data_IF_478179382600
#
_entry.id   IF_478179382600
#
_cell.length_a   1.000
_cell.length_b   1.000
_cell.length_c   1.000
_cell.angle_alpha   90.00
_cell.angle_beta   90.00
_cell.angle_gamma   90.00
#
_symmetry.space_group_name_H-M   'P 1'
#
loop_
_entity.id
_entity.type
_entity.pdbx_description
1 polymer ?
#
# COMPACT_ATOMS: atom_id res chain seq x y z
N UNK A 1 -37.84 -3.24 -13.81
CA UNK A 1 -36.64 -3.87 -13.94
C UNK A 1 -35.39 -3.27 -14.08
N UNK A 2 -35.04 -3.17 -12.81
CA UNK A 2 -33.85 -1.78 -12.60
C UNK A 2 -32.23 -2.90 -12.81
N UNK A 3 -31.47 -2.98 -13.67
CA UNK A 3 -30.31 -3.45 -14.22
C UNK A 3 -29.07 -2.80 -13.17
N UNK A 4 -28.44 -3.74 -12.30
CA UNK A 4 -27.60 -3.44 -11.69
C UNK A 4 -26.20 -3.09 -11.98
N UNK A 5 -25.70 -2.06 -10.93
CA UNK A 5 -24.49 -0.95 -11.23
C UNK A 5 -23.40 -2.04 -11.54
N UNK A 6 -23.21 -3.63 -11.42
CA UNK A 6 -22.70 -4.79 -11.07
C UNK A 6 -21.90 -5.08 -12.01
N UNK A 7 -22.15 -4.54 -12.98
CA UNK A 7 -21.65 -5.00 -14.51
C UNK A 7 -20.28 -4.10 -14.92
N UNK A 8 -20.14 -3.72 -14.73
CA UNK A 8 -18.44 -2.33 -15.48
C UNK A 8 -17.60 -3.07 -14.19
N UNK A 9 -17.24 -3.69 -13.01
CA UNK A 9 -16.24 -3.57 -12.42
C UNK A 9 -16.02 -4.96 -12.02
N UNK A 10 -17.01 -5.85 -12.44
CA UNK A 10 -17.01 -7.50 -12.44
C UNK A 10 -16.63 -8.12 -13.36
N UNK A 11 -16.34 -7.35 -14.65
CA UNK A 11 -15.66 -7.68 -16.16
C UNK A 11 -14.27 -7.33 -16.13
N UNK A 12 -13.82 -5.64 -15.76
CA UNK A 12 -12.69 -5.40 -15.11
C UNK A 12 -11.40 -6.20 -14.50
N UNK A 13 -12.71 -6.80 -13.00
CA UNK A 13 -11.57 -7.32 -12.63
C UNK A 13 -11.53 -9.09 -12.92
N UNK A 14 -12.23 -9.88 -13.77
CA UNK A 14 -11.53 -11.20 -14.86
C UNK A 14 -11.04 -10.70 -15.49
N UNK A 15 -10.46 -9.55 -16.04
CA UNK A 15 -9.79 -8.92 -17.39
C UNK A 15 -7.76 -8.72 -16.35
N UNK A 16 -8.61 -7.82 -15.63
CA UNK A 16 -7.01 -7.57 -15.25
C UNK A 16 -6.78 -7.95 -13.44
N UNK A 17 -7.16 -8.98 -13.01
CA UNK A 17 -7.03 -9.39 -11.61
C UNK A 17 -7.01 -8.54 -10.27
N UNK A 18 -6.85 -9.29 -9.52
CA UNK A 18 -6.84 -8.84 -8.42
C UNK A 18 -5.56 -8.52 -8.10
N UNK A 19 -4.75 -7.15 -7.53
CA UNK A 19 -3.42 -6.51 -7.14
C UNK A 19 -3.65 -7.17 -5.96
N UNK A 20 -2.72 -8.29 -5.38
CA UNK A 20 -2.83 -8.22 -3.95
C UNK A 20 -2.37 -6.91 -3.17
N UNK A 21 -2.67 -6.89 -1.96
CA UNK A 21 -1.69 -6.11 -1.30
C UNK A 21 -0.61 -5.52 -0.63
N UNK A 22 0.03 -4.77 -1.00
CA UNK A 22 1.17 -5.05 0.12
C UNK A 22 1.15 -4.85 1.39
N UNK A 23 1.78 -5.98 2.12
CA UNK A 23 2.07 -6.02 3.58
C UNK A 23 2.38 -4.40 4.03
N UNK A 24 2.99 -3.55 3.61
CA UNK A 24 3.35 -2.59 4.13
C UNK A 24 2.76 -0.90 3.28
N UNK A 25 1.35 -1.18 3.38
CA UNK A 25 0.61 -0.65 2.87
C UNK A 25 0.13 0.92 4.09
N UNK A 26 0.74 1.87 3.14
CA UNK A 26 0.38 3.50 4.53
C UNK A 26 -0.96 4.02 4.56
N UNK A 27 -1.76 3.37 3.95
CA UNK A 27 -3.12 3.56 3.73
C UNK A 27 -3.97 2.14 4.51
N UNK A 28 -5.10 2.61 5.78
CA UNK A 28 -5.78 1.75 5.88
C UNK A 28 -7.39 0.91 5.37
N UNK A 29 -7.51 -0.16 5.50
CA UNK A 29 -8.69 -0.73 5.28
C UNK A 29 -9.61 -0.06 5.47
N UNK A 30 -9.89 1.24 5.97
CA UNK A 30 -10.79 2.16 6.56
C UNK A 30 -10.99 2.85 5.79
N UNK A 31 -9.82 3.41 5.41
CA UNK A 31 -9.60 4.47 4.26
C UNK A 31 -9.93 4.07 2.82
N UNK A 32 -9.42 2.73 2.61
CA UNK A 32 -10.22 2.31 1.33
C UNK A 32 -11.71 1.91 0.87
N UNK A 33 -12.02 1.83 2.15
CA UNK A 33 -13.46 1.53 2.25
C UNK A 33 -14.31 2.80 2.24
N UNK A 34 -13.65 3.56 2.49
CA UNK A 34 -13.83 5.11 2.38
C UNK A 34 -14.25 5.86 0.87
N UNK A 35 -13.01 5.72 0.90
CA UNK A 35 -12.23 5.69 -0.85
C UNK A 35 -13.32 5.47 -2.00
N UNK A 36 -14.08 3.75 -2.03
CA UNK A 36 -14.68 2.96 -2.71
C UNK A 36 -15.87 3.78 -2.64
N UNK A 37 -16.50 3.75 -1.46
CA UNK A 37 -18.06 4.70 -1.27
C UNK A 37 -17.71 5.45 -2.14
N UNK A 38 -16.73 6.89 -2.14
CA UNK A 38 -16.51 7.79 -2.61
C UNK A 38 -16.71 7.91 -4.21
N UNK A 39 -16.57 6.91 -4.38
CA UNK A 39 -16.40 6.41 -6.02
C UNK A 39 -17.56 6.36 -6.43
N UNK A 40 -18.64 5.51 -5.42
CA UNK A 40 -19.68 5.00 -5.91
C UNK A 40 -20.65 6.71 -5.82
N UNK A 41 -20.16 7.37 -4.84
CA UNK A 41 -21.36 8.93 -4.76
C UNK A 41 -20.85 9.58 -6.09
N UNK A 42 -19.86 9.98 -6.40
CA UNK A 42 -19.09 11.04 -7.64
C UNK A 42 -20.30 11.49 -8.64
N UNK A 43 -21.10 10.87 -9.15
CA UNK A 43 -22.21 11.37 -9.96
C UNK A 43 -23.44 11.73 -9.54
N UNK A 44 -23.61 11.85 -7.98
CA UNK A 44 -24.90 12.46 -7.28
C UNK A 44 -24.81 13.70 -7.06
N UNK A 45 -24.06 14.71 -6.75
CA UNK A 45 -24.03 15.77 -6.82
C UNK A 45 -24.74 16.36 -5.99
N UNK A 46 -24.85 15.74 -4.45
CA UNK A 46 -25.36 15.90 -3.63
C UNK A 46 -24.19 16.38 -1.91
N UNK A 47 -24.73 17.15 -1.19
CA UNK A 47 -23.80 17.27 -0.29
C UNK A 47 -22.83 15.98 0.67
N UNK A 48 -23.78 14.82 0.82
CA UNK A 48 -23.04 13.94 0.92
C UNK A 48 -21.77 13.37 0.55
N UNK A 49 -21.88 13.78 -1.10
CA UNK A 49 -19.80 13.59 -1.55
C UNK A 49 -18.91 14.28 -0.93
N UNK A 50 -19.83 16.11 -0.14
CA UNK A 50 -18.54 16.44 0.36
C UNK A 50 -18.07 16.13 1.41
N UNK A 51 -19.01 15.82 2.37
CA UNK A 51 -18.79 15.14 3.32
C UNK A 51 -18.43 13.80 3.67
N UNK A 52 -18.18 12.96 2.66
CA UNK A 52 -17.67 11.64 2.43
C UNK A 52 -15.76 12.41 1.85
N UNK A 53 -16.25 12.90 1.02
CA UNK A 53 -14.60 13.12 0.71
C UNK A 53 -14.11 13.80 1.62
N UNK A 54 -14.56 14.39 2.00
CA UNK A 54 -14.26 15.30 3.75
C UNK A 54 -13.55 14.36 4.40
N UNK A 55 -14.56 13.26 5.31
CA UNK A 55 -14.16 12.19 5.72
C UNK A 55 -13.52 11.57 5.70
N UNK A 56 -12.78 10.84 4.33
CA UNK A 56 -12.09 9.90 3.52
C UNK A 56 -10.77 11.11 3.11
N UNK A 57 -10.48 11.85 2.91
CA UNK A 57 -9.40 12.76 3.03
C UNK A 57 -8.70 12.99 4.56
N UNK A 58 -9.43 13.11 5.76
CA UNK A 58 -9.11 13.09 6.71
C UNK A 58 -8.54 11.75 7.29
N UNK A 59 -9.44 10.43 6.90
CA UNK A 59 -8.93 9.37 7.59
C UNK A 59 -7.40 9.01 6.46
N UNK A 60 -7.23 9.17 5.34
CA UNK A 60 -6.08 9.48 4.60
C UNK A 60 -4.87 10.12 5.25
N UNK A 61 -4.92 11.29 5.86
CA UNK A 61 -4.09 11.96 6.56
C UNK A 61 -3.81 11.36 7.47
N UNK A 62 -4.51 10.86 8.72
CA UNK A 62 -4.27 10.22 9.85
C UNK A 62 -3.61 9.09 9.90
N UNK A 63 -3.90 8.30 8.33
CA UNK A 63 -3.28 6.88 8.21
C UNK A 63 -1.95 7.16 7.72
N UNK A 64 -1.55 8.64 6.98
CA UNK A 64 -0.45 8.74 6.66
C UNK A 64 0.48 9.20 8.04
N UNK A 65 0.29 10.28 8.71
CA UNK A 65 0.67 10.45 10.34
C UNK A 65 1.04 9.26 10.98
N UNK A 66 0.18 8.31 10.99
CA UNK A 66 0.47 6.90 11.97
C UNK A 66 1.67 6.50 10.91
N UNK A 67 1.73 6.22 9.87
CA UNK A 67 2.86 5.80 8.87
C UNK A 67 4.29 6.02 9.37
N UNK A 68 4.02 7.34 9.22
CA UNK A 68 5.68 8.20 9.63
C UNK A 68 6.02 8.12 10.78
N UNK A 69 5.31 8.32 11.84
CA UNK A 69 5.29 8.04 12.93
C UNK A 69 6.02 6.55 13.61
N UNK A 70 5.45 5.51 13.02
CA UNK A 70 6.20 4.35 13.33
C UNK A 70 7.11 3.99 12.41
N UNK A 71 7.72 4.72 11.47
CA UNK A 71 9.15 4.65 10.35
C UNK A 71 9.76 5.27 11.72
N UNK A 72 9.37 6.35 12.12
CA UNK A 72 10.22 7.34 13.03
C UNK A 72 10.82 6.27 14.19
N UNK A 73 9.98 5.88 15.11
CA UNK A 73 10.25 5.38 16.38
C UNK A 73 10.71 4.05 15.70
N UNK A 74 10.62 3.08 14.73
CA UNK A 74 11.46 2.58 14.36
C UNK A 74 13.00 2.25 14.26
N UNK A 75 13.07 3.72 13.39
CA UNK A 75 13.98 3.68 12.92
C UNK A 75 15.07 4.25 14.41
N UNK A 76 14.60 4.96 14.93
CA UNK A 76 15.18 5.21 16.62
C UNK A 76 15.39 4.37 17.10
N UNK A 77 14.41 3.25 17.06
CA UNK A 77 14.60 2.03 17.89
C UNK A 77 16.24 1.21 17.69
N UNK A 78 16.31 0.94 15.81
CA UNK A 78 17.28 0.21 15.36
C UNK A 78 18.65 0.91 15.85
N UNK A 79 18.59 2.45 15.56
CA UNK A 79 19.94 3.29 15.89
C UNK A 79 20.13 3.08 17.19
N UNK A 80 18.90 2.87 18.71
CA UNK A 80 19.61 2.34 19.60
C UNK A 80 20.50 1.32 20.31
N UNK A 81 19.81 0.54 19.21
CA UNK A 81 20.43 -1.28 18.91
C UNK A 81 21.28 -1.65 18.36
N UNK A 82 22.00 -0.48 17.36
CA UNK A 82 22.85 -0.54 16.52
C UNK A 82 22.58 -1.36 15.41
N UNK A 83 21.53 -1.59 15.04
CA UNK A 83 20.83 -2.77 14.29
C UNK A 83 21.09 -1.93 12.76
N UNK A 84 21.99 -1.83 11.63
CA UNK A 84 22.33 -0.53 10.65
C UNK A 84 21.58 -1.17 9.60
N UNK A 85 21.58 -2.74 9.78
CA UNK A 85 20.62 -3.61 8.63
C UNK A 85 19.32 -3.38 8.73
N UNK A 86 18.45 -3.08 9.87
CA UNK A 86 17.12 -2.53 10.47
C UNK A 86 16.91 -0.67 9.59
N UNK A 87 17.92 -0.48 10.18
CA UNK A 87 18.03 1.36 9.61
C UNK A 87 18.13 1.22 8.26
N UNK A 88 18.38 0.47 7.85
CA UNK A 88 18.81 0.88 5.81
C UNK A 88 17.37 -0.22 5.53
N UNK A 89 17.04 -0.49 6.08
CA UNK A 89 15.49 -1.50 5.43
C UNK A 89 14.52 -0.16 5.19
N UNK A 90 14.37 0.40 7.00
CA UNK A 90 13.26 1.86 6.84
C UNK A 90 13.71 2.99 6.41
N UNK A 91 15.13 3.01 5.48
CA UNK A 91 15.16 3.88 4.71
C UNK A 91 15.00 3.84 3.88
N UNK A 92 15.13 2.56 3.40
CA UNK A 92 14.39 2.10 1.73
C UNK A 92 13.02 2.42 1.63
N UNK A 93 12.39 1.64 2.76
CA UNK A 93 11.05 1.96 3.38
C UNK A 93 10.54 3.05 2.77
N UNK A 94 11.10 4.54 4.03
CA UNK A 94 10.88 5.63 3.91
C UNK A 94 11.31 6.24 2.52
N UNK A 95 11.63 6.09 1.93
CA UNK A 95 12.07 6.75 0.72
C UNK A 95 11.73 6.85 -0.50
N UNK A 96 10.32 5.64 -0.43
CA UNK A 96 9.60 5.67 -1.20
C UNK A 96 9.75 4.51 -2.62
N UNK A 97 10.76 4.26 -2.97
CA UNK A 97 11.71 4.26 -4.13
C UNK A 97 13.02 3.06 -3.54
N UNK A 98 12.51 1.50 -3.91
CA UNK A 98 12.80 0.47 -4.72
C UNK A 98 11.70 -0.27 -4.57
N UNK A 99 11.07 -0.02 -5.97
CA UNK A 99 10.71 -1.17 -6.25
C UNK A 99 11.10 -2.42 -6.56
N UNK A 100 10.52 -3.46 -5.88
CA UNK A 100 10.87 -4.70 -5.41
C UNK A 100 12.48 -4.72 -4.80
N UNK A 101 12.59 -4.66 -3.45
CA UNK A 101 13.71 -5.22 -2.44
C UNK A 101 14.38 -6.35 -3.07
N UNK A 102 14.82 -6.41 -4.34
CA UNK A 102 15.32 -7.67 -5.19
C UNK A 102 15.73 -8.74 -4.03
N UNK A 103 15.41 -9.45 -3.30
CA UNK A 103 15.74 -10.90 -2.56
C UNK A 103 16.61 -11.50 -3.43
N UNK A 104 17.46 -11.01 -4.36
CA UNK A 104 18.40 -11.46 -5.22
C UNK A 104 19.74 -10.30 -5.76
N UNK A 105 20.35 -11.11 -5.70
CA UNK A 105 22.18 -10.57 -5.81
C UNK A 105 22.73 -11.06 -7.30
N UNK A 106 22.76 -10.15 -7.89
CA UNK A 106 23.60 -10.56 -8.75
C UNK A 106 24.85 -10.16 -9.54
N UNK A 107 25.61 -10.80 -10.17
CA UNK A 107 27.06 -10.22 -10.18
C UNK A 107 26.93 -8.50 -11.92
N UNK A 108 27.96 -8.77 -12.37
CA UNK A 108 27.97 -6.86 -12.78
C UNK A 108 27.71 -7.85 -14.56
N UNK A 109 28.01 -8.84 -14.85
CA UNK A 109 27.56 -9.34 -16.25
C UNK A 109 25.96 -10.14 -16.18
N UNK A 110 25.55 -9.85 -14.83
CA UNK A 110 23.78 -10.34 -14.86
C UNK A 110 23.50 -11.57 -14.22
N UNK A 111 24.80 -12.38 -13.70
CA UNK A 111 24.78 -13.89 -13.58
C UNK A 111 24.39 -14.22 -12.43
N UNK A 112 23.12 -14.59 -11.72
CA UNK A 112 22.62 -14.71 -10.32
C UNK A 112 23.89 -15.50 -8.87
N UNK A 113 23.71 -14.10 -8.33
CA UNK A 113 24.91 -15.40 -7.14
C UNK A 113 24.19 -15.78 -6.08
N UNK A 114 22.94 -15.17 -5.19
CA UNK A 114 22.68 -15.51 -4.32
C UNK A 114 20.84 -14.75 -4.55
N UNK A 115 20.21 -15.52 -3.77
CA UNK A 115 18.80 -14.91 -3.38
C UNK A 115 17.91 -15.98 -2.51
N UNK A 116 17.02 -15.52 -1.33
CA UNK A 116 16.29 -15.56 -0.83
C UNK A 116 15.00 -16.10 -1.17
N UNK A 117 14.87 -16.92 -1.94
CA UNK A 117 13.87 -18.25 -2.21
C UNK A 117 13.02 -18.21 -0.82
N UNK A 118 11.87 -17.64 -0.47
CA UNK A 118 11.43 -17.95 0.57
C UNK A 118 10.30 -18.78 -0.06
N UNK A 119 10.49 -20.13 -0.06
CA UNK A 119 9.50 -21.49 -0.18
C UNK A 119 8.76 -21.32 0.16
N UNK A 120 6.92 -20.88 0.02
CA UNK A 120 5.77 -20.71 0.16
C UNK A 120 5.48 -22.17 -0.21
N UNK A 121 5.51 -23.50 0.42
CA UNK A 121 5.25 -24.78 -0.41
C UNK A 121 3.91 -24.75 0.33
N UNK A 122 2.81 -25.29 -0.56
CA UNK A 122 1.57 -25.45 -0.27
C UNK A 122 0.36 -24.38 0.28
#
# INVERSE_FOLDING_TARGET
MVLTEKSVCGAADKILGYTQRRHNDSISGRTLRLSAETALVRGRNDDSFYQLRKTTAKSAREDRKKYWFEIATSMEQASNVGDNRKLYELIIQASCKLSSLSDSVFDVNGGFIAGNATKVER
#
